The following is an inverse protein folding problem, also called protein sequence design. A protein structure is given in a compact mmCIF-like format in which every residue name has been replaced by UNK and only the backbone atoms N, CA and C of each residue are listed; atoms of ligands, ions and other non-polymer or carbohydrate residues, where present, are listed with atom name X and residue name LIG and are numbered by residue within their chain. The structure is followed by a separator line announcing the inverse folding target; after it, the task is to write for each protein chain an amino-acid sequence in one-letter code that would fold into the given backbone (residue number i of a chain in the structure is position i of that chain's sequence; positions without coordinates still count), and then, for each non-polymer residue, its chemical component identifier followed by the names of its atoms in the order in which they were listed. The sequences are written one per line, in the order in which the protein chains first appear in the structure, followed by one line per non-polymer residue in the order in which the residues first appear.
data_IF_080711283572
#
_entry.id   IF_080711283572
#
_cell.length_a   1.000
_cell.length_b   1.000
_cell.length_c   1.000
_cell.angle_alpha   90.00
_cell.angle_beta   90.00
_cell.angle_gamma   90.00
#
_symmetry.space_group_name_H-M   'P 1'
#
loop_
_entity.id
_entity.type
_entity.pdbx_description
1 polymer ?
#
# COMPACT_ATOMS: atom_id res chain seq x y z
N UNK A 1 4.37 -2.08 -18.56
CA UNK A 1 5.69 -3.28 -17.76
C UNK A 1 5.31 -3.15 -16.49
N UNK A 2 5.69 -4.45 -15.82
CA UNK A 2 4.96 -4.96 -14.79
C UNK A 2 6.14 -6.17 -14.26
N UNK A 3 6.18 -6.19 -13.27
CA UNK A 3 7.22 -7.41 -12.43
C UNK A 3 7.32 -7.25 -10.90
N UNK A 4 8.32 -7.47 -10.51
CA UNK A 4 8.50 -7.78 -8.91
C UNK A 4 9.93 -7.13 -8.94
N UNK A 5 10.40 -6.21 -7.43
CA UNK A 5 11.39 -6.47 -7.26
C UNK A 5 11.92 -7.76 -6.32
N UNK A 6 13.23 -8.35 -6.25
CA UNK A 6 13.56 -9.40 -5.00
C UNK A 6 14.59 -8.52 -4.11
N UNK A 7 14.03 -8.77 -2.92
CA UNK A 7 14.82 -7.97 -1.58
C UNK A 7 15.99 -9.56 -1.14
N UNK A 8 17.40 -9.15 -0.55
CA UNK A 8 17.74 -9.89 0.39
C UNK A 8 16.73 -10.76 1.08
N UNK A 9 17.05 -12.14 1.15
CA UNK A 9 15.70 -12.49 2.01
C UNK A 9 16.11 -13.17 3.32
N UNK A 10 15.13 -12.23 4.13
CA UNK A 10 15.26 -12.31 5.54
C UNK A 10 14.31 -13.13 6.28
N UNK A 11 14.07 -13.19 7.45
CA UNK A 11 12.98 -13.96 8.35
C UNK A 11 11.55 -14.32 7.95
N UNK A 12 11.03 -13.68 7.33
CA UNK A 12 9.94 -12.99 6.50
C UNK A 12 10.19 -12.99 5.52
N UNK A 13 10.36 -14.36 4.89
CA UNK A 13 10.20 -14.72 3.29
C UNK A 13 8.59 -14.17 2.44
N UNK A 14 7.62 -13.70 3.71
CA UNK A 14 6.30 -13.17 2.47
C UNK A 14 6.59 -11.59 2.01
N UNK A 15 7.55 -10.64 2.42
CA UNK A 15 7.79 -9.57 1.46
C UNK A 15 8.82 -9.63 1.06
N UNK A 16 9.71 -10.42 0.44
CA UNK A 16 10.99 -10.55 -0.32
C UNK A 16 10.77 -10.13 -1.81
N UNK A 17 9.17 -10.19 -2.27
CA UNK A 17 9.25 -9.58 -3.46
C UNK A 17 8.12 -7.97 -3.30
N UNK A 18 8.48 -6.85 -3.80
CA UNK A 18 8.07 -6.06 -4.13
C UNK A 18 6.97 -5.99 -5.76
N UNK A 19 6.06 -5.59 -5.56
CA UNK A 19 5.56 -5.99 -6.77
C UNK A 19 5.13 -4.61 -7.63
N UNK A 20 5.20 -4.41 -9.06
CA UNK A 20 5.00 -2.69 -9.44
C UNK A 20 4.06 -3.20 -10.78
N UNK A 21 3.71 -2.35 -10.89
CA UNK A 21 2.97 -1.99 -12.23
C UNK A 21 3.32 -0.32 -13.01
N UNK A 22 3.77 -0.80 -14.21
CA UNK A 22 4.29 0.87 -14.98
C UNK A 22 3.51 0.36 -16.16
N UNK A 23 2.19 1.65 -16.30
CA UNK A 23 2.43 1.38 -17.50
C UNK A 23 2.35 2.58 -18.04
N UNK A 24 3.00 2.44 -19.34
CA UNK A 24 3.68 3.23 -20.72
C UNK A 24 2.64 3.65 -20.89
N UNK A 25 2.33 5.09 -20.64
CA UNK A 25 0.89 5.88 -21.65
C UNK A 25 1.69 6.94 -22.93
N UNK A 26 0.67 6.80 -23.62
CA UNK A 26 1.04 8.07 -24.27
C UNK A 26 1.09 9.71 -24.26
N UNK A 27 1.53 10.35 -25.01
CA UNK A 27 1.32 11.40 -24.42
C UNK A 27 0.24 11.73 -24.11
N UNK A 28 0.69 13.01 -23.20
CA UNK A 28 -1.02 13.34 -22.55
C UNK A 28 -1.31 14.97 -23.26
N UNK A 29 -2.76 14.71 -24.12
CA UNK A 29 -3.33 15.88 -25.05
C UNK A 29 -3.10 17.07 -23.99
N UNK A 30 -2.65 18.09 -24.01
CA UNK A 30 -2.93 19.68 -23.13
C UNK A 30 -3.27 20.65 -24.43
N UNK A 31 -4.41 21.36 -23.79
CA UNK A 31 -4.66 22.84 -24.43
C UNK A 31 -4.25 23.86 -23.04
N UNK A 32 -3.60 25.03 -23.44
CA UNK A 32 -3.59 26.15 -23.03
C UNK A 32 -4.40 27.83 -23.17
N UNK A 33 -5.00 27.95 -22.33
CA UNK A 33 -5.88 29.05 -23.04
C UNK A 33 -5.40 30.36 -21.84
N UNK A 34 -5.89 31.60 -22.05
CA UNK A 34 -5.37 33.00 -21.24
C UNK A 34 -4.47 33.39 -21.35
N UNK A 35 -4.47 34.51 -21.64
CA UNK A 35 -3.21 35.64 -21.85
C UNK A 35 -1.88 35.34 -20.25
N UNK A 36 -0.74 35.82 -20.65
CA UNK A 36 0.48 35.33 -19.30
C UNK A 36 1.04 34.14 -19.38
N UNK A 37 0.39 33.22 -20.38
CA UNK A 37 1.10 32.07 -20.40
C UNK A 37 2.54 31.70 -20.87
N UNK A 38 3.08 33.00 -21.68
CA UNK A 38 4.28 32.53 -22.15
C UNK A 38 5.73 31.47 -21.88
N UNK A 39 5.61 31.37 -20.53
CA UNK A 39 6.37 30.31 -19.57
C UNK A 39 5.99 29.05 -19.86
N UNK A 40 4.95 29.11 -19.57
CA UNK A 40 3.74 27.40 -19.90
C UNK A 40 3.82 27.40 -20.86
N UNK A 41 3.82 27.83 -22.48
CA UNK A 41 3.55 27.55 -23.45
C UNK A 41 5.06 26.90 -23.70
N UNK A 42 6.00 27.81 -23.45
CA UNK A 42 7.62 27.44 -23.73
C UNK A 42 7.89 25.80 -22.79
N UNK A 43 7.17 25.84 -21.57
CA UNK A 43 7.39 24.68 -20.95
C UNK A 43 6.55 23.51 -21.81
N UNK A 44 5.32 23.34 -22.12
CA UNK A 44 4.57 22.69 -22.82
C UNK A 44 5.09 22.17 -24.17
N UNK A 45 6.09 22.88 -24.89
CA UNK A 45 6.62 22.92 -26.38
C UNK A 45 7.73 21.88 -26.20
N UNK A 46 8.50 22.12 -25.20
CA UNK A 46 9.89 21.25 -24.73
C UNK A 46 9.01 20.01 -24.07
N UNK A 47 7.96 20.16 -23.67
CA UNK A 47 7.89 18.51 -23.44
C UNK A 47 6.96 18.34 -24.26
N UNK A 48 6.70 18.78 -25.15
CA UNK A 48 5.93 18.09 -26.53
C UNK A 48 7.14 17.92 -27.48
N UNK A 49 7.79 18.34 -27.63
CA UNK A 49 9.67 18.01 -28.22
C UNK A 49 9.94 16.83 -27.50
N UNK A 50 9.91 16.53 -26.32
CA UNK A 50 10.52 15.12 -25.64
C UNK A 50 9.61 14.39 -26.26
N UNK A 51 8.47 14.34 -26.37
CA UNK A 51 7.29 12.78 -26.83
C UNK A 51 6.85 12.85 -25.19
N UNK A 52 6.57 13.88 -23.79
CA UNK A 52 5.97 13.88 -22.85
C UNK A 52 4.98 14.82 -22.78
N UNK A 53 4.30 15.32 -24.18
CA UNK A 53 3.12 16.07 -23.81
C UNK A 53 2.40 15.93 -25.25
N UNK A 54 1.27 16.36 -25.65
CA UNK A 54 0.90 16.87 -26.71
C UNK A 54 0.04 17.78 -26.86
N UNK A 55 0.30 18.98 -27.81
CA UNK A 55 -0.84 20.04 -27.77
C UNK A 55 -2.24 19.62 -28.93
N UNK A 56 -3.24 19.77 -27.91
CA UNK A 56 -4.81 19.43 -28.51
C UNK A 56 -5.40 20.23 -28.72
N UNK A 57 -6.49 20.49 -29.03
CA UNK A 57 -7.30 21.24 -29.30
C UNK A 57 -8.76 20.75 -28.24
N UNK A 58 -8.96 22.14 -27.78
CA UNK A 58 -9.57 21.92 -26.52
C UNK A 58 -10.74 20.46 -25.95
N UNK A 59 -11.23 20.45 -27.21
CA UNK A 59 -12.58 19.62 -27.46
C UNK A 59 -11.70 17.77 -27.05
N UNK A 60 -10.91 17.77 -26.98
CA UNK A 60 -10.01 16.32 -27.19
C UNK A 60 -8.60 16.82 -26.27
N UNK A 61 -8.77 17.60 -24.91
CA UNK A 61 -7.64 17.92 -24.21
C UNK A 61 -7.85 16.90 -23.05
N UNK A 62 -6.78 16.13 -22.56
CA UNK A 62 -6.48 15.51 -21.30
C UNK A 62 -6.28 16.15 -19.81
N UNK A 63 -5.72 17.18 -20.05
CA UNK A 63 -5.04 18.64 -19.48
C UNK A 63 -5.82 19.56 -20.25
N UNK A 64 -6.52 20.56 -19.16
CA UNK A 64 -6.54 21.85 -19.56
C UNK A 64 -5.68 23.14 -18.92
N UNK A 65 -4.84 23.44 -19.24
CA UNK A 65 -4.14 24.70 -18.48
C UNK A 65 -4.80 26.14 -18.80
N UNK A 66 -5.37 26.91 -17.42
CA UNK A 66 -6.39 27.89 -18.00
C UNK A 66 -5.60 28.86 -16.89
N UNK A 67 -4.76 29.80 -17.31
CA UNK A 67 -4.53 31.20 -16.90
C UNK A 67 -5.93 32.42 -17.09
N UNK A 68 -6.11 32.92 -15.54
CA UNK A 68 -6.99 33.72 -15.36
C UNK A 68 -8.31 32.99 -15.28
N UNK A 69 -8.59 31.67 -15.72
CA UNK A 69 -9.96 30.95 -15.46
C UNK A 69 -10.54 30.38 -17.01
N UNK A 70 -9.71 31.12 -17.91
CA UNK A 70 -10.38 31.03 -19.40
C UNK A 70 -10.30 29.86 -19.80
N UNK A 71 -11.41 29.11 -20.61
CA UNK A 71 -11.69 27.91 -21.24
C UNK A 71 -12.39 26.58 -19.70
N UNK A 72 -12.49 27.45 -18.52
CA UNK A 72 -12.51 26.36 -17.31
C UNK A 72 -13.81 25.39 -17.43
N UNK A 73 -15.10 26.50 -17.70
CA UNK A 73 -16.32 26.22 -18.12
C UNK A 73 -16.81 25.45 -19.62
N UNK A 74 -16.02 25.68 -20.50
CA UNK A 74 -16.07 24.42 -21.49
C UNK A 74 -15.36 23.29 -21.51
N UNK A 75 -14.77 22.75 -20.81
CA UNK A 75 -13.61 21.88 -20.51
C UNK A 75 -14.35 20.54 -20.69
N UNK A 76 -13.44 19.68 -21.33
CA UNK A 76 -14.26 18.36 -21.96
C UNK A 76 -14.52 17.85 -20.24
N UNK A 77 -15.60 17.07 -20.30
CA UNK A 77 -16.08 16.38 -18.84
C UNK A 77 -15.10 15.59 -18.49
N UNK A 78 -14.73 15.33 -17.34
CA UNK A 78 -13.53 14.54 -16.60
C UNK A 78 -11.93 14.85 -17.28
N UNK A 79 -11.73 16.17 -17.72
CA UNK A 79 -10.59 16.09 -18.07
C UNK A 79 -10.32 17.35 -16.92
N UNK A 80 -8.58 17.05 -16.26
CA UNK A 80 -7.90 17.79 -15.81
C UNK A 80 -7.84 19.51 -15.59
N UNK A 81 -8.25 20.12 -14.87
CA UNK A 81 -7.75 21.55 -14.82
C UNK A 81 -6.66 22.09 -13.92
N UNK A 82 -6.02 22.88 -14.93
CA UNK A 82 -4.94 23.29 -14.20
C UNK A 82 -4.90 24.76 -14.35
N UNK A 83 -5.29 25.51 -13.00
CA UNK A 83 -5.73 27.28 -13.06
C UNK A 83 -4.48 27.39 -12.45
N UNK A 84 -3.87 28.45 -13.47
CA UNK A 84 -3.18 29.86 -13.11
C UNK A 84 -3.67 31.19 -12.90
N UNK A 85 -3.19 32.07 -12.16
CA UNK A 85 -4.15 33.17 -11.63
C UNK A 85 -3.25 34.18 -12.90
N UNK A 86 -4.17 35.13 -13.26
CA UNK A 86 -3.60 36.37 -13.78
C UNK A 86 -2.29 37.18 -13.52
N UNK A 87 -1.97 37.82 -14.24
CA UNK A 87 -0.07 38.65 -14.09
C UNK A 87 -1.41 39.66 -12.91
N UNK A 88 -2.62 40.14 -13.69
CA UNK A 88 -2.94 41.39 -13.13
C UNK A 88 -4.37 41.40 -12.28
N UNK A 89 -4.25 41.36 -11.37
CA UNK A 89 -5.60 41.39 -9.93
C UNK A 89 -6.53 41.79 -10.16
N UNK A 90 -6.72 42.96 -11.07
CA UNK A 90 -8.23 43.48 -11.29
C UNK A 90 -9.06 42.13 -11.81
N UNK A 91 -7.96 40.78 -13.04
CA UNK A 91 -8.98 39.56 -13.26
C UNK A 91 -9.16 38.91 -12.41
N UNK A 92 -9.03 39.20 -11.03
CA UNK A 92 -9.78 38.28 -10.28
C UNK A 92 -10.84 37.94 -10.00
N UNK A 93 -12.17 38.68 -9.53
CA UNK A 93 -13.25 38.40 -10.11
C UNK A 93 -13.99 37.44 -11.37
N UNK A 94 -13.32 37.81 -12.52
CA UNK A 94 -13.16 36.94 -13.25
C UNK A 94 -13.35 35.53 -13.09
N UNK A 95 -11.91 35.33 -12.82
CA UNK A 95 -11.70 34.13 -12.30
C UNK A 95 -12.27 33.29 -11.43
N UNK A 96 -12.59 34.06 -10.49
CA UNK A 96 -13.45 33.50 -9.32
C UNK A 96 -15.04 32.96 -10.10
N UNK A 97 -15.58 33.61 -10.71
CA UNK A 97 -16.87 33.68 -11.61
C UNK A 97 -16.56 32.28 -12.32
N UNK A 98 -15.31 32.35 -12.67
CA UNK A 98 -15.17 30.69 -13.19
C UNK A 98 -14.91 29.54 -13.03
N UNK A 99 -14.31 29.92 -11.87
CA UNK A 99 -14.05 28.18 -10.55
C UNK A 99 -15.61 27.98 -10.10
N UNK A 100 -16.49 28.86 -9.99
CA UNK A 100 -17.57 28.81 -9.69
C UNK A 100 -18.82 27.99 -10.52
N UNK A 101 -18.22 28.95 -11.36
CA UNK A 101 -18.96 27.80 -12.51
C UNK A 101 -18.89 26.37 -13.01
N UNK A 102 -17.59 26.26 -12.80
CA UNK A 102 -17.06 24.65 -12.53
C UNK A 102 -17.05 23.99 -11.70
N UNK A 103 -17.45 24.73 -10.39
CA UNK A 103 -18.07 24.07 -9.08
C UNK A 103 -16.84 23.31 -8.46
N UNK A 104 -15.67 24.41 -8.78
CA UNK A 104 -14.02 24.02 -8.00
C UNK A 104 -14.67 25.01 -6.87
N UNK A 105 -14.16 24.62 -5.26
CA UNK A 105 -14.60 25.05 -4.00
C UNK A 105 -13.54 25.93 -3.85
N UNK A 106 -12.92 26.63 -4.25
CA UNK A 106 -11.82 27.72 -3.69
C UNK A 106 -12.12 28.88 -4.79
N UNK A 107 -11.57 29.82 -3.97
CA UNK A 107 -11.31 30.99 -4.27
C UNK A 107 -9.98 32.16 -4.38
N UNK A 108 -9.91 32.49 -5.08
CA UNK A 108 -8.67 33.32 -5.15
C UNK A 108 -8.78 35.25 -3.91
N UNK A 109 -8.05 35.18 -3.24
CA UNK A 109 -8.25 36.55 -2.61
C UNK A 109 -6.82 37.60 -2.80
N UNK A 110 -7.31 38.65 -3.20
CA UNK A 110 -6.39 39.22 -3.46
C UNK A 110 -5.61 39.87 -1.98
N UNK A 111 -4.23 39.34 -1.79
CA UNK A 111 -3.52 39.54 -0.05
C UNK A 111 -2.47 40.66 -0.54
N UNK A 112 -2.62 42.05 0.05
CA UNK A 112 -1.36 42.61 -0.10
C UNK A 112 -0.15 42.11 0.83
N UNK A 113 0.31 41.29 0.57
CA UNK A 113 1.74 40.63 0.88
C UNK A 113 3.07 41.52 1.15
N UNK A 114 3.27 42.01 1.71
CA UNK A 114 4.71 42.85 1.10
C UNK A 114 5.90 41.47 1.29
N UNK A 115 6.84 41.65 0.06
CA UNK A 115 7.91 41.13 -0.07
C UNK A 115 8.38 40.10 -0.39
N UNK A 116 9.18 38.82 -0.87
CA UNK A 116 9.55 38.01 -1.25
C UNK A 116 9.13 36.84 -0.28
N UNK A 117 8.27 35.68 -0.85
CA UNK A 117 8.77 34.65 0.28
C UNK A 117 8.75 33.01 -0.46
N UNK A 118 9.28 32.35 0.41
CA UNK A 118 9.62 30.91 -0.19
C UNK A 118 8.82 30.07 0.21
N UNK A 119 8.85 28.91 -0.48
CA UNK A 119 7.63 27.72 -0.08
C UNK A 119 8.57 26.95 0.98
N UNK A 120 7.60 26.00 1.88
CA UNK A 120 7.52 25.86 3.19
C UNK A 120 7.21 23.92 2.92
N UNK A 121 6.32 23.71 3.43
CA UNK A 121 5.68 22.48 3.31
C UNK A 121 5.35 21.95 1.66
N UNK A 122 6.49 21.50 1.05
CA UNK A 122 6.36 20.57 -0.53
C UNK A 122 6.06 19.26 -0.57
N UNK A 123 5.19 18.86 -0.97
CA UNK A 123 4.71 17.56 -0.88
C UNK A 123 4.77 17.10 -2.36
N UNK A 124 5.63 17.93 -3.39
CA UNK A 124 5.81 18.00 -4.71
C UNK A 124 6.67 17.02 -5.07
N UNK A 125 6.95 16.25 -5.94
CA UNK A 125 8.24 15.26 -6.20
C UNK A 125 9.44 16.40 -7.41
N UNK A 126 8.97 17.38 -6.91
CA UNK A 126 10.30 18.46 -7.36
C UNK A 126 10.54 19.35 -6.18
N UNK A 127 11.49 19.52 -6.25
CA UNK A 127 12.56 20.63 -5.06
C UNK A 127 12.45 22.04 -5.79
N UNK A 128 11.63 22.89 -4.44
CA UNK A 128 11.11 24.63 -4.38
C UNK A 128 12.09 25.10 -3.65
N UNK A 129 12.94 24.63 -3.20
CA UNK A 129 13.25 25.37 -1.69
C UNK A 129 13.66 26.66 -2.17
N UNK A 130 14.40 26.83 -3.32
CA UNK A 130 15.01 28.13 -3.84
C UNK A 130 14.11 29.13 -4.78
N UNK A 131 12.63 28.52 -4.95
CA UNK A 131 12.07 29.23 -5.03
C UNK A 131 11.25 30.37 -4.63
N UNK A 132 11.21 31.35 -5.06
CA UNK A 132 10.55 32.56 -4.28
C UNK A 132 9.28 33.27 -4.58
N UNK A 133 8.13 33.62 -4.47
CA UNK A 133 7.32 34.16 -4.44
C UNK A 133 6.80 36.10 -4.31
N UNK A 134 7.16 36.68 -5.51
CA UNK A 134 7.05 37.82 -5.30
C UNK A 134 5.02 38.53 -5.83
N UNK A 135 4.49 38.14 -6.25
CA UNK A 135 3.22 38.25 -6.30
C UNK A 135 2.20 36.99 -6.01
N UNK A 136 1.19 37.38 -5.22
CA UNK A 136 0.63 35.99 -5.00
C UNK A 136 -0.90 36.17 -4.96
N UNK A 137 -1.49 35.35 -4.79
CA UNK A 137 -2.93 35.23 -4.17
C UNK A 137 -3.56 34.22 -3.57
N UNK A 138 -4.35 34.49 -2.29
CA UNK A 138 -4.37 33.87 -1.09
C UNK A 138 -5.13 32.95 -1.91
N UNK A 139 -5.27 31.67 -1.79
CA UNK A 139 -5.98 30.55 -2.09
C UNK A 139 -7.04 30.56 -0.61
N UNK A 140 -8.66 30.87 -0.85
CA UNK A 140 -9.39 30.29 0.20
C UNK A 140 -9.92 29.15 -0.42
N UNK A 141 -10.60 28.08 0.25
CA UNK A 141 -11.96 27.12 0.38
C UNK A 141 -12.86 27.66 0.37
N UNK A 142 -14.03 27.31 -0.33
CA UNK A 142 -15.23 27.24 -0.12
C UNK A 142 -15.75 26.39 1.19
N UNK A 143 -15.80 26.26 1.97
CA UNK A 143 -16.67 25.37 3.20
C UNK A 143 -15.26 23.96 3.68
N UNK A 144 -15.65 23.60 4.72
CA UNK A 144 -14.74 22.80 5.60
C UNK A 144 -14.55 21.58 4.79
N UNK A 145 -15.71 20.59 4.22
CA UNK A 145 -15.65 19.18 3.74
C UNK A 145 -15.46 19.20 2.32
N UNK A 146 -15.16 19.89 1.73
CA UNK A 146 -14.79 19.83 0.33
C UNK A 146 -12.83 20.09 0.02
N UNK A 147 -12.26 20.95 0.95
CA UNK A 147 -10.75 21.37 1.01
C UNK A 147 -10.33 20.20 0.16
N UNK A 148 -9.53 20.33 -0.91
CA UNK A 148 -8.64 19.83 -1.45
C UNK A 148 -7.27 19.57 -1.05
N UNK A 149 -6.57 18.40 -1.45
CA UNK A 149 -5.02 18.73 -0.82
C UNK A 149 -4.55 19.76 -0.94
N UNK A 150 -3.45 20.32 0.03
CA UNK A 150 -2.50 21.27 -0.23
C UNK A 150 -1.26 20.52 -0.01
N UNK A 151 -0.51 20.64 -1.65
CA UNK A 151 0.54 20.45 -1.83
C UNK A 151 2.08 20.85 -1.63
N UNK A 152 1.69 22.65 -2.09
CA UNK A 152 2.73 23.33 -1.27
C UNK A 152 2.15 24.33 -0.77
N UNK A 153 2.69 24.72 0.52
CA UNK A 153 2.58 26.02 1.14
C UNK A 153 3.94 27.19 1.14
N UNK A 154 3.43 28.18 1.33
CA UNK A 154 4.20 29.32 1.64
C UNK A 154 4.68 29.01 3.10
N UNK A 155 6.01 30.01 3.51
CA UNK A 155 6.37 30.18 4.59
C UNK A 155 5.57 30.62 5.46
N UNK A 156 4.47 31.89 5.47
CA UNK A 156 3.44 32.18 5.81
C UNK A 156 2.57 31.16 6.43
N UNK A 157 2.22 29.90 5.70
CA UNK A 157 2.07 28.71 5.75
C UNK A 157 0.39 28.74 5.11
N UNK A 158 0.62 29.82 4.29
CA UNK A 158 -0.98 29.48 3.47
C UNK A 158 -0.19 28.68 2.54
N UNK A 159 -1.56 27.96 1.75
CA UNK A 159 -2.18 27.25 0.27
C UNK A 159 -1.17 28.04 -0.83
N UNK A 160 -0.24 27.15 -1.42
CA UNK A 160 0.43 27.72 -2.35
C UNK A 160 0.06 27.10 -3.61
N UNK A 161 0.01 25.70 -3.82
CA UNK A 161 -0.55 24.42 -4.53
C UNK A 161 -1.11 23.59 -4.02
N UNK A 162 -2.61 23.92 -4.89
CA UNK A 162 -3.86 22.71 -4.28
C UNK A 162 -4.10 21.93 -5.43
N UNK A 163 -4.37 20.69 -4.98
CA UNK A 163 -5.02 19.44 -6.02
C UNK A 163 -6.43 19.29 -4.97
N UNK A 164 -7.65 18.96 -5.87
CA UNK A 164 -8.75 18.08 -5.26
C UNK A 164 -9.50 17.68 -6.87
N UNK A 165 -10.56 17.52 -6.45
CA UNK A 165 -11.44 16.78 -7.44
C UNK A 165 -12.79 17.61 -7.22
N UNK A 166 -13.25 18.22 -8.66
CA UNK A 166 -14.89 18.75 -8.74
C UNK A 166 -15.43 18.02 -9.27
N UNK A 167 -16.95 18.18 -9.82
CA UNK A 167 -17.87 17.34 -10.88
C UNK A 167 -17.14 17.27 -12.50
N UNK A 168 -16.65 18.27 -12.94
CA UNK A 168 -16.05 18.45 -13.82
C UNK A 168 -14.86 18.36 -14.40
N UNK A 169 -14.42 17.20 -13.06
CA UNK A 169 -13.22 16.24 -13.18
C UNK A 169 -12.10 16.69 -12.18
N UNK A 170 -10.53 16.19 -12.37
CA UNK A 170 -10.03 16.83 -11.46
C UNK A 170 -9.42 18.29 -11.38
N UNK A 171 -8.74 19.07 -10.49
CA UNK A 171 -8.68 20.30 -10.41
C UNK A 171 -6.92 20.66 -9.34
N UNK A 172 -5.88 21.56 -10.22
CA UNK A 172 -5.13 22.20 -9.95
C UNK A 172 -5.02 23.50 -9.33
N UNK A 173 -4.53 24.11 -8.76
CA UNK A 173 -4.56 25.75 -8.52
C UNK A 173 -3.35 25.84 -8.00
N UNK A 174 -2.82 27.26 -8.57
CA UNK A 174 -1.39 28.09 -8.29
C UNK A 174 -1.51 29.18 -7.65
N UNK A 175 -1.06 29.41 -6.15
CA UNK A 175 -1.40 30.48 -5.58
C UNK A 175 -0.69 31.79 -6.42
N UNK A 176 0.18 31.71 -7.20
CA UNK A 176 0.65 32.75 -8.01
C UNK A 176 1.13 32.71 -9.48
N UNK A 177 1.09 34.06 -10.70
CA UNK A 177 1.28 33.87 -12.06
C UNK A 177 2.34 33.18 -12.05
N UNK A 178 2.42 32.45 -13.34
CA UNK A 178 3.94 31.44 -13.48
C UNK A 178 4.35 32.90 -14.67
N UNK A 179 5.00 33.75 -13.84
CA UNK A 179 5.89 34.98 -14.88
C UNK A 179 6.96 35.65 -14.16
N UNK A 180 7.82 35.85 -14.43
CA UNK A 180 9.17 36.16 -13.95
C UNK A 180 9.22 37.06 -12.92
N UNK A 181 8.41 38.25 -12.64
CA UNK A 181 8.04 39.45 -12.26
C UNK A 181 7.06 38.81 -10.46
N UNK A 182 6.06 37.66 -11.29
CA UNK A 182 5.48 36.69 -9.65
C UNK A 182 6.16 36.19 -9.08
N UNK A 183 7.06 35.08 -9.97
CA UNK A 183 7.47 34.20 -8.82
C UNK A 183 9.15 34.10 -10.10
N UNK A 184 9.82 33.63 -9.21
CA UNK A 184 11.15 32.93 -9.89
C UNK A 184 11.35 31.41 -10.51
N UNK A 185 9.68 30.87 -10.04
CA UNK A 185 9.92 29.21 -10.71
C UNK A 185 9.72 29.42 -12.61
N UNK A 186 9.56 30.33 -12.88
CA UNK A 186 9.15 31.07 -14.38
C UNK A 186 10.84 30.93 -14.95
N UNK A 187 11.61 30.99 -14.44
CA UNK A 187 13.21 31.26 -14.49
C UNK A 187 13.88 30.10 -14.64
N UNK A 188 13.63 29.40 -13.43
CA UNK A 188 14.06 27.92 -12.74
C UNK A 188 14.31 26.69 -13.01
N UNK A 189 15.47 26.32 -12.79
CA UNK A 189 15.17 24.28 -13.06
C UNK A 189 14.40 23.70 -12.71
N UNK A 190 13.74 24.26 -11.88
CA UNK A 190 12.28 23.37 -11.17
C UNK A 190 11.02 23.40 -12.40
N UNK A 191 10.99 24.69 -13.38
CA UNK A 191 9.62 24.93 -13.59
C UNK A 191 9.44 23.64 -14.81
N UNK A 192 10.48 23.18 -15.69
CA UNK A 192 10.37 22.16 -15.97
C UNK A 192 9.77 20.67 -15.72
N UNK A 193 10.44 20.40 -14.56
CA UNK A 193 9.67 19.13 -13.68
C UNK A 193 8.26 19.07 -13.23
N UNK A 194 8.05 20.60 -12.73
CA UNK A 194 7.01 20.90 -12.37
C UNK A 194 5.74 21.00 -13.28
N UNK A 195 5.71 21.54 -14.15
CA UNK A 195 4.95 21.55 -15.71
C UNK A 195 4.78 20.42 -16.14
N UNK A 196 5.76 19.11 -15.76
CA UNK A 196 5.50 17.62 -16.15
C UNK A 196 4.34 17.19 -15.51
N UNK A 197 4.99 17.09 -13.81
CA UNK A 197 4.20 16.73 -13.02
C UNK A 197 2.61 17.21 -13.38
N UNK A 198 2.22 18.65 -13.85
CA UNK A 198 0.98 19.08 -13.76
C UNK A 198 0.52 18.90 -14.95
N UNK A 199 0.91 18.22 -15.50
CA UNK A 199 0.57 17.74 -17.26
C UNK A 199 0.06 16.27 -17.25
N UNK A 200 1.21 15.31 -16.68
CA UNK A 200 0.85 13.74 -16.97
C UNK A 200 1.14 13.22 -15.54
N UNK A 201 1.20 13.46 -14.49
CA UNK A 201 1.53 12.61 -13.15
C UNK A 201 0.38 13.27 -12.50
N UNK A 202 -0.34 14.00 -11.92
CA UNK A 202 -1.29 14.56 -11.22
C UNK A 202 -2.74 13.61 -11.12
N UNK A 203 -3.30 14.34 -12.51
CA UNK A 203 -4.44 14.23 -12.90
C UNK A 203 -5.06 12.40 -13.01
N UNK A 204 -3.75 12.04 -14.03
CA UNK A 204 -4.18 10.64 -13.82
C UNK A 204 -2.94 9.24 -13.05
N UNK A 205 -2.79 10.26 -11.54
CA UNK A 205 -2.26 9.47 -10.49
C UNK A 205 -3.88 8.54 -10.26
N UNK A 206 -4.05 7.48 -10.71
CA UNK A 206 -4.84 6.48 -10.07
C UNK A 206 -4.43 6.32 -9.07
N UNK A 207 -4.57 6.23 -8.15
CA UNK A 207 -4.21 6.06 -6.90
C UNK A 207 -2.58 5.59 -7.01
N UNK A 208 -1.90 6.12 -6.73
CA UNK A 208 -0.26 5.78 -6.77
C UNK A 208 0.12 5.12 -4.83
N UNK A 209 -1.29 4.35 -4.64
CA UNK A 209 -1.22 3.62 -3.15
C UNK A 209 -1.02 2.41 -4.20
N UNK A 210 0.20 2.04 -3.60
CA UNK A 210 0.60 0.33 -3.17
C UNK A 210 -0.64 0.08 -2.55
N UNK A 211 -1.26 -1.10 -3.44
CA UNK A 211 -2.75 -1.63 -1.80
C UNK A 211 -1.84 -2.35 -0.71
N UNK A 212 -1.75 -2.44 0.07
CA UNK A 212 -1.76 -3.85 1.21
C UNK A 212 -2.78 -4.68 0.62
N UNK A 213 -2.50 -5.98 0.99
CA UNK A 213 -2.93 -7.01 1.60
C UNK A 213 -4.06 -7.08 2.38
N UNK A 214 -5.53 -6.90 2.10
CA UNK A 214 -6.74 -6.62 2.50
C UNK A 214 -7.40 -5.22 2.47
N UNK A 215 -6.24 -4.26 1.61
CA UNK A 215 -7.24 -3.11 0.43
C UNK A 215 -8.27 -3.43 -0.01
N UNK A 216 -9.36 -2.33 -0.04
CA UNK A 216 -10.63 -2.49 -0.71
C UNK A 216 -9.73 -2.12 -2.46
N UNK A 217 -9.89 -2.64 -3.05
CA UNK A 217 -9.27 -2.14 -4.57
C UNK A 217 -10.72 -1.31 -5.27
N UNK A 218 -10.23 0.32 -5.30
CA UNK A 218 -11.53 0.69 -6.28
C UNK A 218 -11.56 0.47 -7.74
N UNK A 219 -12.97 -0.02 -8.07
CA UNK A 219 -13.73 -0.70 -9.46
C UNK A 219 -13.57 0.63 -10.29
N UNK A 220 -12.84 0.74 -10.81
CA UNK A 220 -13.42 1.73 -12.29
C UNK A 220 -14.28 1.47 -12.57
N UNK A 221 -15.00 2.77 -13.36
CA UNK A 221 -16.13 2.34 -14.17
C UNK A 221 -15.85 1.69 -15.49
N UNK A 222 -16.79 0.76 -16.21
CA UNK A 222 -16.73 0.16 -17.26
C UNK A 222 -15.44 -1.23 -17.04
N UNK A 223 -15.56 -1.55 -15.64
CA UNK A 223 -14.71 -2.94 -15.13
C UNK A 223 -15.84 -3.68 -15.07
N UNK A 224 -15.87 -4.83 -15.29
CA UNK A 224 -16.75 -6.19 -14.68
C UNK A 224 -16.47 -7.29 -14.33
N UNK A 225 -15.27 -7.37 -14.27
CA UNK A 225 -14.28 -8.52 -13.13
C UNK A 225 -12.76 -8.10 -12.69
N UNK A 226 -13.03 -8.82 -11.39
CA UNK A 226 -11.22 -8.31 -10.95
C UNK A 226 -10.58 -9.43 -11.39
N UNK A 227 -9.43 -10.01 -11.56
CA UNK A 227 -8.53 -11.22 -11.71
C UNK A 227 -7.34 -11.07 -10.48
N UNK A 228 -7.50 -11.87 -9.37
CA UNK A 228 -6.49 -11.73 -8.95
C UNK A 228 -5.08 -12.47 -9.12
N UNK A 229 -3.93 -12.20 -8.50
CA UNK A 229 -2.04 -12.62 -8.82
C UNK A 229 -2.10 -14.03 -9.20
N UNK A 230 -3.39 -14.79 -9.18
CA UNK A 230 -3.22 -16.34 -9.23
C UNK A 230 -4.51 -16.38 -10.26
N UNK A 231 -4.76 -15.50 -10.92
CA UNK A 231 -5.93 -15.38 -11.70
C UNK A 231 -7.14 -15.53 -11.65
N UNK A 232 -7.67 -15.72 -10.27
CA UNK A 232 -9.32 -15.93 -10.12
C UNK A 232 -9.90 -14.61 -10.42
N UNK A 233 -10.85 -15.13 -11.03
CA UNK A 233 -11.78 -13.65 -11.61
C UNK A 233 -13.07 -13.73 -10.42
N UNK A 234 -13.13 -12.50 -10.07
CA UNK A 234 -13.97 -12.46 -9.42
C UNK A 234 -14.88 -11.07 -10.17
N UNK A 235 -16.49 -11.48 -10.09
CA UNK A 235 -17.23 -10.57 -11.01
C UNK A 235 -16.91 -8.97 -9.81
N UNK A 236 -16.90 -7.69 -10.31
CA UNK A 236 -16.78 -6.72 -9.70
C UNK A 236 -17.83 -5.97 -10.93
N UNK A 237 -18.79 -5.15 -10.55
CA UNK A 237 -19.54 -3.85 -11.57
C UNK A 237 -19.18 -2.41 -10.45
N UNK A 238 -19.97 -1.67 -11.18
CA UNK A 238 -19.59 -0.27 -10.31
C UNK A 238 -20.92 -0.45 -8.68
N UNK A 239 -19.78 0.09 -7.92
CA UNK A 239 -20.16 0.28 -6.13
C UNK A 239 -19.96 -1.54 -5.56
N UNK A 240 -18.94 -2.20 -6.77
CA UNK A 240 -18.47 -3.18 -5.80
C UNK A 240 -17.29 -3.57 -4.92
N UNK A 241 -17.23 -3.95 -3.94
CA UNK A 241 -16.12 -3.80 -2.98
C UNK A 241 -15.18 -5.54 -2.96
N UNK A 242 -14.20 -5.26 -4.05
CA UNK A 242 -12.94 -6.10 -3.77
C UNK A 242 -11.82 -6.01 -2.88
N UNK A 243 -11.88 -7.21 -1.72
CA UNK A 243 -10.87 -7.15 -1.27
C UNK A 243 -9.27 -7.91 -1.32
N UNK A 244 -8.35 -6.99 -1.15
CA UNK A 244 -7.14 -7.49 -1.89
C UNK A 244 -6.72 -8.69 -0.97
N UNK A 245 -6.90 -10.19 -1.34
CA UNK A 245 -6.42 -11.11 -0.33
C UNK A 245 -5.22 -11.56 -0.63
N UNK A 246 -4.43 -11.63 -1.16
CA UNK A 246 -2.77 -11.53 -1.36
C UNK A 246 -1.61 -10.83 -2.25
N UNK A 247 -0.48 -10.36 -2.02
CA UNK A 247 0.49 -10.03 -2.42
C UNK A 247 0.38 -10.28 -4.49
N UNK A 248 0.83 -9.52 -4.99
CA UNK A 248 0.68 -9.48 -6.56
C UNK A 248 0.19 -8.44 -7.53
N UNK A 249 0.26 -8.99 -8.73
CA UNK A 249 -0.48 -7.93 -9.85
C UNK A 249 -2.00 -8.39 -9.96
N UNK A 250 -2.97 -7.55 -9.31
CA UNK A 250 -4.12 -7.64 -9.87
C UNK A 250 -4.93 -7.10 -10.98
N UNK A 251 -5.78 -7.53 -12.02
CA UNK A 251 -6.28 -6.82 -13.11
C UNK A 251 -7.54 -7.06 -13.01
N UNK A 252 -8.09 -5.36 -13.63
CA UNK A 252 -9.45 -5.18 -13.98
C UNK A 252 -9.77 -5.28 -15.39
N UNK A 253 -10.67 -5.51 -15.45
CA UNK A 253 -11.05 -6.59 -16.89
C UNK A 253 -12.62 -5.88 -16.94
N UNK A 254 -12.78 -5.68 -18.69
CA UNK A 254 -13.72 -5.21 -19.16
C UNK A 254 -14.30 -6.77 -19.77
N UNK A 255 -14.95 -7.96 -19.74
CA UNK A 255 -14.91 -8.81 -20.71
C UNK A 255 -13.18 -9.73 -20.35
N UNK A 256 -12.57 -9.43 -21.32
CA UNK A 256 -11.01 -10.35 -21.56
C UNK A 256 -10.22 -8.97 -21.95
N UNK A 257 -10.87 -7.84 -22.11
CA UNK A 257 -10.25 -6.66 -22.37
C UNK A 257 -9.32 -6.19 -21.10
N UNK A 258 -7.96 -6.12 -20.75
CA UNK A 258 -7.13 -5.70 -19.55
C UNK A 258 -7.97 -3.93 -19.46
N UNK A 259 -7.93 -3.75 -18.46
CA UNK A 259 -8.41 -1.85 -18.18
C UNK A 259 -7.63 -1.32 -17.28
N UNK A 260 -6.88 -2.20 -15.93
CA UNK A 260 -6.24 -1.44 -15.08
C UNK A 260 -5.01 -2.86 -14.25
N UNK A 261 -4.25 -1.97 -13.96
CA UNK A 261 -3.54 -3.34 -13.53
C UNK A 261 -2.89 -2.39 -12.40
N UNK A 262 -3.26 -3.11 -11.15
CA UNK A 262 -2.44 -2.25 -9.38
C UNK A 262 -1.62 -3.44 -8.89
N UNK A 263 -0.42 -2.98 -8.64
CA UNK A 263 0.41 -3.82 -7.51
C UNK A 263 -0.47 -4.30 -6.13
N UNK A 264 -0.53 -5.62 -5.12
CA UNK A 264 -0.75 -5.42 -4.13
C UNK A 264 0.31 -5.86 -3.43
N UNK A 265 0.64 -5.40 -2.18
CA UNK A 265 2.59 -5.63 -1.67
C UNK A 265 1.43 -6.10 0.18
N UNK A 266 2.88 -6.53 0.48
CA UNK A 266 2.74 -6.51 1.60
C UNK A 266 2.41 -5.34 2.66
N UNK A 267 2.11 -5.28 3.82
CA UNK A 267 2.10 -4.47 4.89
C UNK A 267 3.42 -4.35 5.18
N UNK A 268 3.94 -2.78 4.68
CA UNK A 268 5.46 -2.69 4.74
C UNK A 268 5.93 -2.68 6.57
N UNK A 269 4.93 -2.27 7.68
CA UNK A 269 5.04 -2.54 9.04
C UNK A 269 5.31 -4.45 9.50
N UNK A 270 5.02 -5.17 8.63
CA UNK A 270 5.24 -6.47 9.09
C UNK A 270 6.66 -6.95 8.89
N UNK A 271 7.45 -5.77 7.96
CA UNK A 271 8.93 -5.64 8.06
C UNK A 271 9.70 -5.31 9.25
N UNK A 272 9.14 -4.48 10.12
CA UNK A 272 9.50 -3.76 11.27
C UNK A 272 9.57 -4.96 12.38
N UNK A 273 10.43 -5.54 12.91
CA UNK A 273 11.05 -6.34 13.67
C UNK A 273 11.17 -5.50 15.20
N UNK A 274 10.81 -4.57 15.21
CA UNK A 274 11.23 -3.81 16.10
C UNK A 274 10.76 -4.56 17.55
N UNK A 275 11.39 -4.26 18.65
CA UNK A 275 10.11 -4.77 19.62
C UNK A 275 9.37 -4.14 20.06
N UNK A 276 7.90 -4.72 19.59
CA UNK A 276 6.93 -3.53 20.49
C UNK A 276 6.72 -3.35 22.02
N UNK A 277 6.76 -2.08 22.00
CA UNK A 277 7.19 -1.63 23.77
C UNK A 277 5.74 -2.33 24.86
N UNK A 278 6.22 -2.54 25.48
CA UNK A 278 5.61 -3.19 26.52
C UNK A 278 4.13 -2.39 26.96
N UNK A 279 4.18 -1.47 27.03
CA UNK A 279 2.91 -0.42 27.17
C UNK A 279 1.98 -0.36 26.17
N UNK A 280 2.38 -0.92 25.07
CA UNK A 280 1.84 -0.47 24.05
C UNK A 280 1.24 -2.00 23.88
N UNK A 281 1.56 -3.41 23.90
CA UNK A 281 0.96 -4.60 23.71
C UNK A 281 0.22 -4.66 25.15
N UNK A 282 0.24 -4.39 25.86
CA UNK A 282 -0.89 -4.18 26.96
C UNK A 282 -2.08 -3.50 26.47
N UNK A 283 -2.16 -2.43 25.43
CA UNK A 283 -3.58 -1.80 25.06
C UNK A 283 -4.33 -2.40 23.71
N UNK A 284 -2.84 -3.61 23.30
CA UNK A 284 -3.64 -4.12 22.15
C UNK A 284 -4.27 -5.93 22.64
N UNK A 285 -3.68 -6.23 23.54
CA UNK A 285 -3.91 -7.65 24.30
C UNK A 285 -4.92 -7.26 25.71
N UNK A 286 -5.21 -6.38 25.84
CA UNK A 286 -5.98 -5.92 27.17
C UNK A 286 -5.28 -6.71 28.44
N UNK A 287 -6.46 -7.01 29.57
CA UNK A 287 -5.77 -7.65 30.53
C UNK A 287 -5.76 -9.39 30.32
N UNK A 288 -6.58 -9.88 29.23
CA UNK A 288 -6.50 -11.10 29.58
C UNK A 288 -5.38 -11.98 28.96
N UNK A 289 -4.18 -11.88 29.32
CA UNK A 289 -2.93 -12.45 29.32
C UNK A 289 -1.90 -12.46 30.17
N UNK A 290 -1.41 -14.08 30.26
CA UNK A 290 -0.31 -14.08 31.23
C UNK A 290 0.78 -14.09 31.59
N UNK A 291 2.00 -13.44 31.18
CA UNK A 291 2.99 -13.02 31.03
C UNK A 291 3.90 -13.95 31.32
N UNK A 292 4.28 -14.90 30.94
CA UNK A 292 5.22 -16.44 31.29
C UNK A 292 6.26 -16.03 31.28
N UNK A 293 7.58 -16.22 32.30
CA UNK A 293 8.74 -16.26 31.95
C UNK A 293 9.14 -17.45 31.37
N UNK A 294 9.83 -17.93 30.05
CA UNK A 294 10.71 -18.65 29.71
C UNK A 294 10.58 -20.15 30.32
N UNK A 295 11.06 -20.10 31.38
CA UNK A 295 10.99 -21.35 32.92
C UNK A 295 9.52 -21.03 33.29
N UNK A 296 8.62 -20.51 33.34
CA UNK A 296 7.32 -20.35 33.50
C UNK A 296 6.49 -21.40 32.42
N UNK A 297 7.23 -20.68 31.13
CA UNK A 297 5.79 -21.53 30.35
C UNK A 297 6.13 -22.74 30.37
N UNK A 298 7.57 -23.11 30.31
CA UNK A 298 7.97 -25.03 30.31
C UNK A 298 7.57 -25.37 31.44
N UNK A 299 6.91 -25.10 32.74
CA UNK A 299 6.72 -25.82 33.41
C UNK A 299 4.55 -25.52 33.42
N UNK A 300 4.15 -24.63 32.38
CA UNK A 300 2.82 -24.19 32.05
C UNK A 300 2.33 -25.49 31.03
N UNK A 301 3.02 -25.45 30.05
CA UNK A 301 3.46 -26.75 28.32
C UNK A 301 3.69 -28.02 29.59
N UNK A 302 4.32 -28.48 30.18
CA UNK A 302 4.64 -29.52 30.23
C UNK A 302 3.87 -30.19 31.48
N UNK A 303 3.33 -29.11 32.47
CA UNK A 303 2.54 -29.51 33.72
C UNK A 303 1.51 -29.94 32.91
N UNK A 304 0.73 -29.31 32.01
CA UNK A 304 -0.67 -30.02 31.96
C UNK A 304 -0.92 -31.05 30.56
N UNK A 305 0.25 -31.19 30.20
CA UNK A 305 0.30 -33.03 29.74
C UNK A 305 0.89 -34.22 30.94
N UNK A 306 0.68 -33.78 31.75
CA UNK A 306 0.56 -35.03 32.71
C UNK A 306 -0.57 -34.52 33.43
N UNK A 307 -1.37 -35.69 32.61
CA UNK A 307 -2.87 -36.08 33.12
C UNK A 307 -2.80 -37.19 34.34
N UNK A 308 -3.43 -36.48 35.07
CA UNK A 308 -3.93 -37.39 36.33
C UNK A 308 -3.20 -38.42 36.62
N UNK A 309 -1.82 -39.05 37.04
CA UNK A 309 -0.91 -40.39 37.05
C UNK A 309 -1.93 -41.55 36.83
N UNK A 310 -2.39 -42.05 36.09
CA UNK A 310 -3.54 -43.48 35.93
C UNK A 310 -2.22 -44.36 35.89
N UNK A 311 -1.35 -44.16 35.71
CA UNK A 311 -0.21 -45.12 35.84
C UNK A 311 0.10 -45.81 37.28
N UNK A 312 -0.33 -45.10 38.32
CA UNK A 312 -0.18 -45.78 39.21
C UNK A 312 -1.32 -46.31 40.23
N UNK A 313 -2.54 -45.80 39.73
CA UNK A 313 -3.89 -46.72 39.64
C UNK A 313 -3.90 -47.99 38.38
N UNK A 314 -2.82 -48.24 37.64
CA UNK A 314 -2.54 -49.35 36.75
C UNK A 314 -1.58 -50.33 37.55
N UNK A 315 -0.52 -49.52 38.44
CA UNK A 315 0.53 -50.52 39.16
C UNK A 315 -0.74 -51.15 40.28
N UNK A 316 -1.23 -50.47 40.69
CA UNK A 316 -2.30 -50.73 42.16
C UNK A 316 -3.20 -51.84 41.52
N UNK A 317 -4.00 -52.05 40.43
CA UNK A 317 -4.35 -53.27 39.95
C UNK A 317 -4.03 -54.39 39.09
N UNK A 318 -2.61 -54.14 38.88
CA UNK A 318 -1.33 -55.15 38.26
C UNK A 318 -1.20 -56.10 39.59
N UNK A 319 -0.94 -55.42 41.14
CA UNK A 319 -0.36 -55.75 42.29
C UNK A 319 -1.39 -56.85 42.69
N UNK A 320 -2.60 -55.84 43.03
CA UNK A 320 -4.10 -56.59 43.10
C UNK A 320 -4.13 -58.67 42.22
N UNK A 321 -4.01 -57.82 40.99
CA UNK A 321 -4.10 -59.42 39.77
C UNK A 321 -2.91 -59.88 40.42
N UNK A 322 -1.56 -59.60 40.58
CA UNK A 322 -0.32 -60.74 40.83
C UNK A 322 -0.67 -61.26 42.22
N UNK A 323 -1.55 -60.70 43.32
CA UNK A 323 -2.08 -61.25 44.63
C UNK A 323 -3.06 -62.50 44.51
N UNK A 324 -3.80 -61.82 43.65
CA UNK A 324 -5.07 -63.14 43.13
C UNK A 324 -4.17 -64.30 42.55
N UNK A 325 -3.46 -63.99 41.60
CA UNK A 325 -3.03 -65.03 40.44
C UNK A 325 -2.07 -65.77 41.37
N UNK A 326 -1.64 -65.02 42.51
CA UNK A 326 -0.49 -65.96 43.33
C UNK A 326 -1.30 -66.97 44.67
N UNK A 327 -2.65 -66.90 44.64
CA UNK A 327 -4.23 -67.20 45.93
C UNK A 327 -4.47 -68.45 44.71
N UNK A 328 -4.89 -68.00 43.46
CA UNK A 328 -5.22 -69.15 42.74
C UNK A 328 -4.20 -70.19 42.37
N UNK A 329 -3.13 -69.73 42.17
CA UNK A 329 -1.53 -70.69 42.08
C UNK A 329 -1.40 -71.48 43.11
N UNK A 330 -1.58 -71.09 44.57
CA UNK A 330 -1.55 -71.54 45.48
C UNK A 330 -2.44 -72.74 46.01
N UNK A 331 -3.84 -72.75 45.45
CA UNK A 331 -4.98 -73.90 45.61
C UNK A 331 -4.70 -74.97 44.55
N UNK A 332 -4.01 -74.52 43.48
CA UNK A 332 -4.10 -75.38 42.18
C UNK A 332 -2.51 -76.56 42.68
N UNK A 333 -2.41 -77.07 43.61
CA UNK A 333 -1.96 -78.39 43.59
C UNK A 333 -2.35 -79.54 44.06
N UNK A 334 -3.14 -80.02 43.47
CA UNK A 334 -3.10 -81.89 43.41
C UNK A 334 -2.62 -82.55 41.92
N UNK A 335 -1.82 -82.92 42.01
CA UNK A 335 -1.74 -84.59 41.14
C UNK A 335 -2.12 -84.56 40.04
N UNK A 336 -2.06 -85.50 38.86
CA UNK A 336 -0.79 -86.68 38.97
C UNK A 336 -0.40 -87.11 37.56
N UNK A 337 0.82 -87.14 37.43
CA UNK A 337 1.60 -88.37 36.79
C UNK A 337 1.50 -88.11 35.41
N UNK A 338 2.64 -89.11 34.46
CA UNK A 338 3.44 -90.38 35.28
C UNK A 338 3.94 -89.73 33.51
N UNK A 339 5.57 -90.97 33.38
CA UNK A 339 6.14 -91.92 32.31
C UNK A 339 7.62 -91.20 32.62
N UNK A 340 8.44 -92.09 32.37
CA UNK A 340 9.43 -92.39 31.74
C UNK A 340 11.28 -91.86 32.32
N UNK A 341 11.62 -93.25 33.27
CA UNK A 341 13.10 -93.45 33.60
C UNK A 341 13.95 -94.08 32.59
N UNK A 342 15.11 -93.64 32.90
CA UNK A 342 16.29 -94.12 32.62
C UNK A 342 16.58 -94.90 31.32
N UNK A 343 18.13 -94.53 30.62
CA UNK A 343 19.08 -94.11 30.48
C UNK A 343 20.04 -94.25 29.55
N UNK A 344 21.37 -94.37 29.25
CA UNK A 344 22.11 -93.17 29.35
C UNK A 344 23.52 -93.14 27.95
N UNK A 345 23.95 -92.25 27.79
CA UNK A 345 25.18 -92.23 26.94
C UNK A 345 25.98 -90.63 26.91
N UNK A 346 27.40 -91.24 27.10
CA UNK A 346 28.59 -90.70 26.58
C UNK A 346 28.80 -89.01 26.90
N UNK A 347 29.99 -88.69 27.37
CA UNK A 347 30.86 -88.11 27.24
C UNK A 347 31.44 -86.98 25.50
N UNK A 348 31.51 -85.92 26.04
CA UNK A 348 33.14 -85.44 25.81
C UNK A 348 33.14 -83.75 25.75
N UNK A 349 34.25 -82.85 26.01
CA UNK A 349 34.19 -81.99 26.71
C UNK A 349 34.92 -81.01 25.66
N UNK A 350 35.40 -79.92 26.15
CA UNK A 350 36.04 -78.90 26.23
C UNK A 350 36.02 -77.83 24.97
N UNK A 351 36.07 -76.29 24.89
CA UNK A 351 37.00 -75.74 24.24
C UNK A 351 36.57 -74.75 23.60
N UNK A 352 36.88 -73.29 24.09
CA UNK A 352 37.45 -72.19 22.96
C UNK A 352 36.64 -71.58 22.34
N UNK A 353 36.58 -70.34 22.19
CA UNK A 353 36.30 -69.17 20.87
C UNK A 353 37.32 -68.98 20.01
N UNK A 354 36.73 -68.08 19.08
CA UNK A 354 36.19 -66.97 19.37
C UNK A 354 35.56 -66.59 17.63
N UNK A 355 35.12 -65.30 17.72
CA UNK A 355 34.81 -64.71 16.28
C UNK A 355 35.64 -64.77 15.37
N UNK A 356 35.59 -64.15 13.84
CA UNK A 356 33.87 -63.13 13.46
C UNK A 356 34.10 -63.97 11.87
N UNK A 357 33.51 -63.00 11.25
CA UNK A 357 33.52 -62.40 9.43
C UNK A 357 32.53 -62.85 8.87
N UNK A 358 31.58 -62.49 8.40
CA UNK A 358 31.39 -61.28 7.41
C UNK A 358 31.34 -62.17 5.80
N UNK A 359 30.15 -61.08 5.07
CA UNK A 359 29.74 -61.97 4.02
C UNK A 359 28.38 -60.86 3.83
#
# INVERSE_FOLDING_TARGET
MSGYAEIDPDALRGDDRRFFSVSVRPPVGVSLRGEGGFFLEQAIEVLARAGRAQRTADAAAQVLLSVGGEGLDGRPGGSAAVVVPPSDGAMLPALNRQLLLAEIPWRYESEPGAGEIGVADNRLPVALDEVRIVRRYRLVANGEEAAGVVQATLDSGEPWIVTGSAPGGPYLLLGSPVDAEATSLAVSAPMLPLVEWMVSRWPFQSDGRSFTVGDVLPIPAGVDAVADAAGARTPAGPGAQVVARGPGLHRFLAGDSLVRQVAVNPPAAESILEPIAESALDGLLGDDYDRADASSWRRLVFASRQGTEVWRWLLAAALVLLLLESRVAATGRRTSSSGGATMPGSRGPSASGPLPRAG
#
